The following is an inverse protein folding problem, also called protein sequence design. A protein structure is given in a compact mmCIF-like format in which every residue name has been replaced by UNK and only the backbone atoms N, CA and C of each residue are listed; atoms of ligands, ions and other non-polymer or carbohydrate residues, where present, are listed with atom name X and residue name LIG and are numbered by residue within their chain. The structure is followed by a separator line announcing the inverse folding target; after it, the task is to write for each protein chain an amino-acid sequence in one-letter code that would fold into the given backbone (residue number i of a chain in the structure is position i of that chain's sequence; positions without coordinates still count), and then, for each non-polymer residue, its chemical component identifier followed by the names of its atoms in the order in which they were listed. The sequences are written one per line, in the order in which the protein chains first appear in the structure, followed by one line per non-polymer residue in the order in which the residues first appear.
data_IF_377506638769
#
_entry.id   IF_377506638769
#
_cell.length_a   1.000
_cell.length_b   1.000
_cell.length_c   1.000
_cell.angle_alpha   90.00
_cell.angle_beta   90.00
_cell.angle_gamma   90.00
#
_symmetry.space_group_name_H-M   'P 1'
#
loop_
_entity.id
_entity.type
_entity.pdbx_description
1 polymer ?
#
# COMPACT_ATOMS: atom_id res chain seq x y z
N UNK A 1 19.29 -31.75 -49.34
CA UNK A 1 20.33 -30.65 -49.93
C UNK A 1 19.16 -29.65 -50.23
N UNK A 2 19.20 -28.52 -49.19
CA UNK A 2 19.99 -28.24 -48.54
C UNK A 2 19.20 -27.22 -47.80
N UNK A 3 19.82 -26.53 -46.30
CA UNK A 3 19.52 -25.57 -45.41
C UNK A 3 19.28 -24.13 -46.17
N UNK A 4 18.15 -23.91 -45.50
CA UNK A 4 18.40 -21.80 -44.90
C UNK A 4 18.56 -21.67 -43.82
N UNK A 5 18.95 -22.11 -42.92
CA UNK A 5 18.81 -21.55 -41.37
C UNK A 5 20.49 -20.82 -41.26
N UNK A 6 19.88 -19.25 -41.45
CA UNK A 6 20.61 -17.83 -41.00
C UNK A 6 20.24 -17.06 -40.46
N UNK A 7 19.97 -16.81 -39.00
CA UNK A 7 19.92 -15.46 -38.79
C UNK A 7 18.62 -14.67 -38.39
N UNK A 8 17.85 -14.93 -37.80
CA UNK A 8 17.23 -14.10 -36.99
C UNK A 8 17.92 -13.99 -35.69
N UNK A 9 18.82 -12.65 -35.73
CA UNK A 9 19.52 -11.89 -34.30
C UNK A 9 18.22 -11.58 -33.37
N UNK A 10 18.45 -12.34 -32.30
CA UNK A 10 17.89 -11.45 -31.45
C UNK A 10 18.25 -10.10 -31.29
N UNK A 11 16.93 -9.45 -31.41
CA UNK A 11 17.22 -7.87 -30.84
C UNK A 11 18.07 -8.00 -29.41
N UNK A 12 18.61 -6.67 -28.77
CA UNK A 12 19.29 -6.91 -27.62
C UNK A 12 18.59 -6.17 -26.83
N UNK A 13 18.36 -6.93 -25.91
CA UNK A 13 17.41 -6.84 -24.45
C UNK A 13 17.18 -4.89 -24.44
N UNK A 14 16.56 -4.01 -24.81
CA UNK A 14 16.75 -2.73 -24.60
C UNK A 14 16.75 -2.62 -23.03
N UNK A 15 17.76 -2.28 -22.31
CA UNK A 15 17.94 -1.76 -20.88
C UNK A 15 17.09 -0.65 -21.00
N UNK A 16 15.93 -0.23 -21.30
CA UNK A 16 15.26 0.91 -20.70
C UNK A 16 15.10 0.26 -19.05
N UNK A 17 15.46 1.40 -19.01
CA UNK A 17 14.67 1.33 -17.16
C UNK A 17 13.22 1.40 -17.20
N UNK A 18 12.76 0.07 -17.13
CA UNK A 18 11.30 -0.29 -16.99
C UNK A 18 10.80 0.09 -15.92
N UNK A 19 9.75 1.28 -15.57
CA UNK A 19 9.57 1.95 -14.20
C UNK A 19 9.03 0.95 -13.92
N UNK A 20 8.93 -0.37 -13.11
CA UNK A 20 8.14 -0.68 -12.49
C UNK A 20 7.75 -0.30 -11.38
N UNK A 21 6.03 -0.43 -12.04
CA UNK A 21 5.10 -0.38 -10.77
C UNK A 21 4.73 -1.08 -9.74
N UNK A 22 5.15 -0.64 -8.51
CA UNK A 22 4.25 -1.17 -7.28
C UNK A 22 3.35 -2.38 -7.48
N UNK A 23 2.32 -2.10 -8.40
CA UNK A 23 1.00 -3.33 -8.32
C UNK A 23 2.30 -4.22 -9.42
N UNK A 24 2.76 -3.53 -10.59
CA UNK A 24 3.88 -4.58 -11.09
C UNK A 24 4.66 -5.65 -10.42
N UNK A 25 5.64 -5.22 -9.20
CA UNK A 25 6.21 -6.20 -8.60
C UNK A 25 5.07 -7.03 -7.92
N UNK A 26 4.20 -6.74 -7.04
CA UNK A 26 2.78 -7.44 -6.24
C UNK A 26 2.64 -8.78 -6.94
N UNK A 27 2.19 -8.13 -8.36
CA UNK A 27 1.36 -8.92 -9.95
C UNK A 27 2.77 -10.29 -9.80
N UNK A 28 3.79 -9.97 -10.23
CA UNK A 28 5.51 -10.69 -10.22
C UNK A 28 5.14 -11.77 -9.01
N UNK A 29 5.52 -11.12 -7.83
CA UNK A 29 5.33 -11.99 -6.47
C UNK A 29 4.11 -13.04 -6.34
N UNK A 30 2.87 -12.15 -6.99
CA UNK A 30 2.01 -13.48 -6.58
C UNK A 30 2.02 -14.62 -7.79
N UNK A 31 2.72 -14.20 -8.97
CA UNK A 31 2.31 -15.20 -10.06
C UNK A 31 3.79 -16.39 -9.22
N UNK A 32 4.63 -16.19 -8.25
CA UNK A 32 5.37 -17.04 -7.77
C UNK A 32 5.19 -17.66 -6.38
N UNK A 33 4.07 -17.71 -5.80
CA UNK A 33 3.34 -18.38 -5.00
C UNK A 33 3.16 -19.67 -5.55
N UNK A 34 4.04 -20.91 -4.53
CA UNK A 34 4.10 -22.11 -4.53
C UNK A 34 2.42 -22.80 -4.47
N UNK A 35 1.35 -23.03 -5.50
CA UNK A 35 0.05 -23.86 -5.53
C UNK A 35 -0.20 -24.93 -4.34
N UNK A 36 1.60 -25.64 -4.72
CA UNK A 36 0.97 -26.92 -3.50
C UNK A 36 1.26 -26.87 -1.87
N UNK A 37 1.93 -25.76 -1.71
CA UNK A 37 2.30 -25.28 -0.44
C UNK A 37 0.65 -25.52 0.51
N UNK A 38 0.30 -25.81 1.15
CA UNK A 38 -0.92 -25.92 1.91
C UNK A 38 -1.23 -24.97 2.93
N UNK A 39 -0.06 -24.09 2.98
CA UNK A 39 0.14 -22.80 4.31
C UNK A 39 -0.45 -21.86 3.67
N UNK A 40 -1.80 -21.13 4.11
CA UNK A 40 -2.49 -19.37 4.07
C UNK A 40 -1.27 -18.35 3.17
N UNK A 41 -1.41 -18.07 1.96
CA UNK A 41 -0.92 -16.89 1.39
C UNK A 41 -1.13 -15.74 2.57
N UNK A 42 -0.12 -14.99 3.73
CA UNK A 42 0.05 -13.53 3.96
C UNK A 42 0.83 -12.58 3.36
N UNK A 43 -0.10 -11.18 2.95
CA UNK A 43 0.36 -10.37 2.05
C UNK A 43 0.46 -9.17 2.64
N UNK A 44 1.78 -8.57 3.05
CA UNK A 44 1.94 -7.82 4.01
C UNK A 44 2.53 -6.61 3.14
N UNK A 45 2.74 -6.56 1.60
CA UNK A 45 3.58 -5.32 0.34
C UNK A 45 2.04 -4.83 0.12
N UNK A 46 1.08 -5.40 0.04
CA UNK A 46 -0.05 -4.26 -0.22
C UNK A 46 -0.12 -3.37 0.88
N UNK A 47 -0.43 -2.01 0.66
CA UNK A 47 -1.18 -1.13 1.37
C UNK A 47 -1.93 -0.48 1.73
N UNK A 48 -2.97 -1.28 1.04
CA UNK A 48 -4.69 -1.54 1.37
C UNK A 48 -4.77 -2.57 2.66
N UNK A 49 -5.67 -1.42 3.36
CA UNK A 49 -6.00 -2.12 4.93
C UNK A 49 -6.91 -3.11 4.77
N UNK A 50 -8.26 -2.76 3.69
CA UNK A 50 -9.49 -3.17 3.19
C UNK A 50 -8.94 -4.50 3.01
N UNK A 51 -7.69 -5.63 2.63
CA UNK A 51 -7.97 -7.04 2.55
C UNK A 51 -8.06 -7.30 3.69
N UNK A 52 -8.03 -7.05 5.14
CA UNK A 52 -7.61 -7.20 6.34
C UNK A 52 -9.13 -6.93 7.54
N UNK A 53 -9.68 -7.73 7.86
CA UNK A 53 -11.20 -7.81 8.47
C UNK A 53 -10.80 -7.22 9.74
N UNK A 54 -9.56 -6.50 10.18
CA UNK A 54 -9.70 -5.61 11.07
C UNK A 54 -10.41 -3.95 10.43
N UNK A 55 -10.15 -3.43 9.44
CA UNK A 55 -10.19 -2.45 9.14
C UNK A 55 -11.76 -2.32 7.99
N UNK A 56 -12.63 -1.76 8.71
CA UNK A 56 -13.53 -1.40 7.97
C UNK A 56 -14.14 -0.41 7.61
N UNK A 57 -15.04 0.22 6.95
CA UNK A 57 -15.46 1.57 6.82
C UNK A 57 -16.70 1.78 7.81
N UNK A 58 -17.12 3.12 8.29
CA UNK A 58 -18.13 3.53 9.20
C UNK A 58 -19.37 2.76 9.10
N UNK A 59 -20.38 2.58 9.53
CA UNK A 59 -21.68 2.67 9.19
C UNK A 59 -21.78 4.03 8.46
N UNK A 60 -21.81 5.05 9.59
CA UNK A 60 -22.38 6.60 8.65
C UNK A 60 -21.56 6.53 7.31
N UNK A 61 -20.45 6.07 6.78
CA UNK A 61 -20.03 6.28 5.63
C UNK A 61 -20.69 5.81 4.62
N UNK A 62 -21.51 3.78 4.92
CA UNK A 62 -22.46 3.14 4.24
C UNK A 62 -23.03 4.04 3.84
N UNK A 63 -24.10 4.64 5.07
CA UNK A 63 -25.77 5.45 4.96
C UNK A 63 -25.03 6.27 4.32
N UNK A 64 -24.56 7.61 4.56
CA UNK A 64 -23.85 8.85 4.07
C UNK A 64 -24.27 8.51 2.08
N UNK A 65 -23.92 7.57 1.89
CA UNK A 65 -23.35 7.07 0.07
C UNK A 65 -24.96 6.36 -0.23
N UNK A 66 -25.52 5.62 0.58
CA UNK A 66 -26.53 4.90 0.05
C UNK A 66 -28.20 5.70 0.26
N UNK A 67 -28.33 7.04 1.13
CA UNK A 67 -28.90 8.10 1.31
C UNK A 67 -28.71 9.40 0.05
N UNK A 68 -27.32 9.57 -0.26
CA UNK A 68 -27.03 10.17 -1.40
C UNK A 68 -27.62 9.78 -2.49
N UNK A 69 -27.44 8.32 -3.32
CA UNK A 69 -28.00 7.54 -3.94
C UNK A 69 -29.53 7.72 -4.44
N UNK A 70 -29.99 7.25 -3.18
CA UNK A 70 -31.47 6.84 -2.91
C UNK A 70 -32.18 8.22 -2.75
N UNK A 71 -32.00 9.53 -2.99
CA UNK A 71 -32.06 10.61 -2.65
C UNK A 71 -32.72 11.12 -4.11
N UNK A 72 -32.15 10.65 -5.28
CA UNK A 72 -32.26 10.62 -6.56
C UNK A 72 -31.56 12.25 -7.07
N UNK A 73 -31.63 13.31 -5.97
CA UNK A 73 -30.53 14.78 -6.07
C UNK A 73 -29.39 14.34 -6.57
N UNK A 74 -28.77 13.73 -6.95
CA UNK A 74 -27.39 13.75 -6.98
C UNK A 74 -27.07 12.77 -8.43
N UNK A 75 -27.94 12.71 -9.20
CA UNK A 75 -27.91 11.44 -10.30
C UNK A 75 -26.77 11.98 -11.61
N UNK A 76 -26.69 13.85 -11.86
CA UNK A 76 -25.97 14.42 -12.68
C UNK A 76 -24.23 15.18 -12.48
N UNK A 77 -23.94 15.22 -13.13
CA UNK A 77 -22.61 16.24 -13.10
C UNK A 77 -22.83 17.45 -11.72
N UNK A 78 -21.44 17.52 -10.74
CA UNK A 78 -21.16 18.15 -10.06
C UNK A 78 -20.59 19.39 -10.28
N UNK A 79 -20.66 20.48 -9.87
CA UNK A 79 -20.34 21.96 -10.74
C UNK A 79 -18.40 21.18 -10.44
N UNK A 80 -17.57 22.14 -11.58
CA UNK A 80 -16.00 21.50 -11.40
C UNK A 80 -15.38 22.16 -10.34
N UNK A 81 -15.82 23.17 -9.56
CA UNK A 81 -15.50 23.10 -8.40
C UNK A 81 -15.77 22.21 -7.13
N UNK A 82 -16.59 21.43 -7.62
CA UNK A 82 -17.33 20.78 -6.30
C UNK A 82 -18.47 21.19 -5.51
N UNK A 83 -19.46 20.30 -5.37
CA UNK A 83 -20.88 20.80 -4.51
C UNK A 83 -20.36 22.02 -3.27
N UNK A 84 -21.35 23.13 -3.54
CA UNK A 84 -21.16 24.00 -2.29
C UNK A 84 -20.78 23.44 -0.75
N UNK A 85 -22.17 22.81 -0.45
CA UNK A 85 -21.69 22.24 0.65
C UNK A 85 -20.16 21.48 0.95
N UNK A 86 -19.96 20.32 0.54
CA UNK A 86 -18.61 19.56 0.77
C UNK A 86 -17.33 20.73 0.71
N UNK A 87 -17.37 21.91 -0.10
CA UNK A 87 -16.23 22.56 -0.37
C UNK A 87 -16.38 23.66 1.45
N UNK A 88 -17.35 24.51 1.13
CA UNK A 88 -17.57 25.11 2.92
C UNK A 88 -17.61 23.91 3.89
N UNK A 89 -17.43 22.50 4.02
CA UNK A 89 -16.60 22.08 5.20
C UNK A 89 -15.31 21.92 5.34
N UNK A 90 -14.81 21.29 4.03
CA UNK A 90 -13.46 20.93 3.69
C UNK A 90 -12.74 22.42 4.28
N UNK A 91 -13.19 23.84 3.97
CA UNK A 91 -12.55 24.93 4.42
C UNK A 91 -12.53 25.16 5.82
N UNK A 92 -13.60 24.95 6.63
CA UNK A 92 -13.60 24.76 8.00
C UNK A 92 -12.85 23.91 8.83
N UNK A 93 -12.66 22.43 8.26
CA UNK A 93 -11.62 21.42 8.84
C UNK A 93 -10.60 21.82 8.15
N UNK A 94 -9.97 22.39 7.19
CA UNK A 94 -8.79 22.75 6.88
C UNK A 94 -8.03 24.22 7.59
N UNK A 95 -8.87 25.30 8.62
CA UNK A 95 -8.53 26.30 8.89
C UNK A 95 -7.06 25.91 9.54
N UNK A 96 -6.13 25.42 9.53
CA UNK A 96 -5.49 25.13 10.38
C UNK A 96 -3.72 25.48 9.75
N UNK A 97 -3.64 25.74 8.52
CA UNK A 97 -2.80 25.35 7.51
C UNK A 97 -2.01 26.96 6.65
N UNK A 98 -0.91 27.67 7.06
CA UNK A 98 -0.29 29.07 6.28
C UNK A 98 -1.15 28.85 4.90
N UNK A 99 -1.53 30.12 4.63
CA UNK A 99 -2.10 29.59 2.78
C UNK A 99 -0.71 31.18 1.90
N UNK A 100 -0.13 29.73 1.05
CA UNK A 100 0.89 30.53 0.33
C UNK A 100 -0.26 30.86 -0.87
N UNK A 101 0.02 32.50 -1.56
CA UNK A 101 -0.77 32.38 -2.61
C UNK A 101 -0.01 31.52 -3.68
N UNK A 102 -1.01 30.64 -4.18
CA UNK A 102 -0.93 29.86 -5.28
C UNK A 102 -2.15 30.08 -6.51
N UNK A 103 -2.38 30.95 -6.57
CA UNK A 103 -3.54 31.51 -7.63
C UNK A 103 -3.31 31.26 -9.24
N UNK A 104 -2.21 30.88 -9.58
CA UNK A 104 -2.27 30.56 -10.43
C UNK A 104 -1.97 29.17 -10.74
N UNK A 105 -1.70 28.05 -9.62
CA UNK A 105 -1.53 26.80 -9.48
C UNK A 105 -3.25 26.22 -9.56
N UNK A 106 -3.80 26.85 -8.89
CA UNK A 106 -5.17 26.52 -8.59
C UNK A 106 -6.19 26.69 -9.62
N UNK A 107 -5.79 27.83 -10.55
CA UNK A 107 -6.72 28.16 -11.64
C UNK A 107 -6.45 26.73 -12.89
N UNK A 108 -5.30 26.74 -12.62
CA UNK A 108 -4.53 25.63 -13.70
C UNK A 108 -5.22 24.19 -13.46
N UNK A 109 -5.43 23.92 -12.01
CA UNK A 109 -6.23 22.67 -11.49
C UNK A 109 -7.63 22.69 -11.50
N UNK A 110 -8.19 23.96 -11.72
CA UNK A 110 -9.41 23.73 -11.61
C UNK A 110 -10.17 23.38 -13.73
N UNK A 111 -9.24 24.15 -14.39
CA UNK A 111 -9.33 23.98 -15.97
C UNK A 111 -8.96 22.56 -15.88
N UNK A 112 -8.04 21.78 -15.36
CA UNK A 112 -8.01 20.48 -15.44
C UNK A 112 -8.93 19.29 -14.78
N UNK A 113 -9.72 19.62 -14.06
CA UNK A 113 -10.66 19.40 -13.46
C UNK A 113 -12.09 19.18 -14.03
N UNK A 114 -12.38 20.54 -14.97
CA UNK A 114 -13.33 20.98 -16.40
C UNK A 114 -12.80 19.12 -17.19
N UNK A 115 -12.07 19.25 -17.62
CA UNK A 115 -11.64 17.48 -18.60
C UNK A 115 -12.01 16.27 -18.32
N UNK A 116 -11.53 15.95 -16.97
CA UNK A 116 -11.52 14.43 -15.99
C UNK A 116 -13.02 14.32 -15.59
N UNK A 117 -13.79 15.69 -15.47
CA UNK A 117 -14.96 15.09 -14.39
C UNK A 117 -14.24 14.76 -13.26
N UNK A 118 -14.86 16.10 -12.25
CA UNK A 118 -14.61 15.79 -10.57
C UNK A 118 -15.21 14.16 -10.27
N UNK A 119 -14.59 13.91 -9.19
CA UNK A 119 -15.50 12.74 -8.16
C UNK A 119 -16.87 13.08 -8.04
N UNK A 120 -17.35 11.55 -8.18
CA UNK A 120 -18.90 11.55 -8.60
C UNK A 120 -19.98 12.13 -7.37
N UNK A 121 -20.98 12.89 -7.98
CA UNK A 121 -21.91 14.05 -7.22
C UNK A 121 -22.05 13.09 -5.63
N UNK A 122 -22.65 12.27 -5.73
CA UNK A 122 -23.28 11.58 -4.49
C UNK A 122 -22.29 11.43 -3.95
N UNK A 123 -21.12 10.96 -3.97
CA UNK A 123 -19.90 10.66 -3.11
C UNK A 123 -19.63 12.52 -2.46
N UNK A 124 -19.54 13.56 -3.35
CA UNK A 124 -19.20 14.58 -3.08
C UNK A 124 -20.74 14.98 -1.92
N UNK A 125 -21.66 14.46 -2.29
CA UNK A 125 -22.86 14.89 -1.11
C UNK A 125 -22.98 14.25 0.12
N UNK A 126 -21.91 13.53 0.22
CA UNK A 126 -22.00 11.60 1.08
C UNK A 126 -21.21 12.48 2.26
N UNK A 127 -20.04 12.95 1.59
CA UNK A 127 -18.42 13.38 2.25
C UNK A 127 -19.00 14.33 3.74
N UNK A 128 -19.68 15.32 3.72
CA UNK A 128 -20.15 16.26 4.72
C UNK A 128 -21.15 15.33 6.10
N UNK A 129 -21.87 14.43 5.61
CA UNK A 129 -22.06 13.95 6.44
C UNK A 129 -21.21 12.75 7.32
N UNK A 130 -20.39 12.43 6.20
CA UNK A 130 -19.54 11.31 6.87
C UNK A 130 -18.38 12.29 7.96
N UNK A 131 -17.87 13.19 7.69
CA UNK A 131 -17.24 14.05 8.56
C UNK A 131 -17.89 14.55 9.45
N UNK A 132 -18.82 14.96 9.52
CA UNK A 132 -19.75 15.47 10.60
C UNK A 132 -20.26 14.19 11.63
N UNK A 133 -20.39 13.27 11.22
CA UNK A 133 -21.58 12.27 12.06
C UNK A 133 -20.69 10.92 12.23
N UNK A 134 -19.30 10.50 11.57
CA UNK A 134 -18.54 9.64 11.83
C UNK A 134 -18.37 10.21 13.61
N UNK A 135 -18.13 9.35 14.47
CA UNK A 135 -17.76 8.91 16.11
C UNK A 135 -16.63 9.07 15.96
N UNK A 136 -15.89 9.85 17.31
CA UNK A 136 -14.44 9.67 17.45
C UNK A 136 -14.05 8.32 17.71
N UNK A 137 -15.06 7.20 18.11
CA UNK A 137 -14.32 6.33 18.96
C UNK A 137 -13.54 5.81 17.73
N UNK A 138 -14.69 5.79 16.22
CA UNK A 138 -14.36 4.98 15.05
C UNK A 138 -12.48 5.10 14.84
N UNK A 139 -12.36 6.67 15.04
CA UNK A 139 -11.08 6.51 14.44
C UNK A 139 -9.99 6.93 15.95
N UNK A 140 -10.18 6.87 17.47
CA UNK A 140 -9.55 6.05 18.02
C UNK A 140 -9.73 4.78 18.33
N UNK A 141 -10.49 3.94 17.75
CA UNK A 141 -10.41 2.12 17.83
C UNK A 141 -9.35 2.16 16.10
N UNK A 142 -9.55 3.09 15.48
CA UNK A 142 -8.54 2.92 14.37
C UNK A 142 -7.15 2.90 14.04
N UNK A 143 -6.91 3.81 14.66
CA UNK A 143 -5.36 4.10 15.51
C UNK A 143 -5.53 3.28 16.56
N UNK A 144 -5.66 2.78 17.77
CA UNK A 144 -5.38 2.17 18.87
C UNK A 144 -5.03 0.85 17.57
N UNK A 145 -5.65 0.08 17.04
CA UNK A 145 -5.21 -1.06 16.32
C UNK A 145 -4.04 -0.74 15.61
N UNK A 146 -4.15 0.38 14.75
CA UNK A 146 -2.88 0.32 13.75
C UNK A 146 -1.52 0.59 14.81
N UNK A 147 -1.50 1.16 16.14
CA UNK A 147 -0.22 1.43 16.96
C UNK A 147 -0.10 0.06 17.68
N UNK A 148 -1.35 -0.58 18.26
CA UNK A 148 -0.75 -1.90 18.63
C UNK A 148 -0.32 -2.63 17.30
N UNK A 149 -1.05 -2.90 15.99
CA UNK A 149 -0.18 -3.53 15.21
C UNK A 149 1.28 -3.11 14.70
N UNK A 150 1.90 -2.12 14.66
CA UNK A 150 3.02 -1.10 14.63
C UNK A 150 3.56 -1.73 15.39
N UNK A 151 3.48 -1.83 16.81
CA UNK A 151 4.03 -2.22 17.94
C UNK A 151 5.22 -3.41 17.53
N UNK A 152 3.66 -4.88 17.14
CA UNK A 152 3.52 -6.00 17.27
C UNK A 152 5.05 -6.11 16.08
N UNK A 153 4.52 -5.45 14.84
CA UNK A 153 5.46 -5.39 13.56
C UNK A 153 6.83 -5.28 13.85
N UNK A 154 7.26 -3.81 14.55
CA UNK A 154 8.81 -3.56 15.12
C UNK A 154 9.25 -4.21 15.72
N UNK A 155 8.69 -4.88 17.05
CA UNK A 155 8.77 -5.55 17.95
C UNK A 155 9.73 -7.35 17.21
N UNK A 156 8.94 -7.59 16.58
CA UNK A 156 8.90 -8.76 15.75
C UNK A 156 10.25 -8.62 14.55
N UNK A 157 9.74 -7.71 13.91
CA UNK A 157 11.59 -7.27 12.96
C UNK A 157 12.48 -7.17 13.59
N UNK A 158 12.69 -6.69 14.84
CA UNK A 158 13.81 -6.76 15.64
C UNK A 158 14.59 -7.66 16.16
N UNK A 159 13.42 -9.15 16.20
CA UNK A 159 14.34 -10.41 16.36
C UNK A 159 14.73 -10.94 15.10
N UNK A 160 14.41 -10.21 14.03
CA UNK A 160 15.37 -11.06 12.35
C UNK A 160 16.35 -10.21 12.38
N UNK A 161 18.00 -10.64 12.42
CA UNK A 161 19.03 -10.14 12.76
C UNK A 161 19.13 -9.65 10.73
N UNK A 162 19.03 -10.39 9.90
CA UNK A 162 19.20 -9.26 9.06
C UNK A 162 18.24 -8.22 8.53
N UNK A 163 17.24 -7.81 9.22
CA UNK A 163 15.82 -6.90 9.48
C UNK A 163 16.19 -5.72 10.64
N UNK A 164 16.39 -4.49 10.21
CA UNK A 164 16.18 -3.39 10.98
C UNK A 164 15.18 -2.44 10.71
N UNK A 165 14.72 -1.98 12.14
CA UNK A 165 13.66 -1.26 12.21
C UNK A 165 13.89 0.18 12.69
N UNK A 166 15.02 1.34 11.54
CA UNK A 166 15.47 2.04 12.44
C UNK A 166 14.46 3.28 13.15
N UNK A 167 13.42 3.68 13.05
CA UNK A 167 12.25 4.16 13.57
C UNK A 167 11.39 3.58 13.56
N UNK A 168 10.33 3.41 14.41
CA UNK A 168 9.14 3.07 14.98
C UNK A 168 8.15 4.20 13.96
N UNK A 169 7.56 3.66 13.08
CA UNK A 169 6.39 4.34 12.88
C UNK A 169 4.87 4.98 13.61
N UNK A 170 5.33 6.72 12.93
CA UNK A 170 4.84 7.50 13.85
C UNK A 170 3.17 7.85 13.15
N UNK A 171 3.15 7.20 11.96
CA UNK A 171 1.71 7.41 11.24
C UNK A 171 2.19 6.30 9.83
N UNK A 172 0.74 6.75 9.11
CA UNK A 172 0.38 5.38 8.26
C UNK A 172 0.30 4.15 8.06
N UNK A 173 0.63 3.48 7.44
CA UNK A 173 0.05 1.80 7.39
C UNK A 173 1.12 1.16 7.22
N UNK A 174 2.40 1.37 7.15
CA UNK A 174 3.84 0.76 6.36
C UNK A 174 4.94 1.02 7.38
N UNK A 175 5.88 0.84 7.61
CA UNK A 175 7.12 0.28 7.78
C UNK A 175 8.15 0.47 6.82
N UNK A 176 9.49 1.28 6.66
CA UNK A 176 10.49 0.37 5.71
C UNK A 176 11.49 -0.48 6.92
N UNK A 177 11.61 -1.02 6.42
CA UNK A 177 12.68 -1.95 6.96
C UNK A 177 14.14 -2.21 6.49
N UNK A 178 15.08 -1.80 6.76
CA UNK A 178 16.59 -2.40 6.27
C UNK A 178 16.83 -3.61 6.75
N UNK A 179 17.09 -4.11 5.30
CA UNK A 179 17.55 -5.46 4.59
C UNK A 179 19.16 -5.34 4.75
N UNK A 180 19.76 -6.13 5.65
CA UNK A 180 21.20 -6.72 5.62
C UNK A 180 21.66 -8.07 5.15
N UNK A 181 21.85 -7.28 3.58
CA UNK A 181 22.30 -8.59 2.71
C UNK A 181 23.87 -9.65 3.03
N UNK A 182 24.17 -8.60 4.11
CA UNK A 182 25.57 -9.25 4.24
C UNK A 182 25.09 -10.55 5.23
N UNK A 183 24.15 -10.51 5.42
CA UNK A 183 24.18 -11.45 6.86
C UNK A 183 23.28 -13.26 6.40
N UNK A 184 22.96 -13.00 4.73
CA UNK A 184 22.22 -13.64 3.55
C UNK A 184 23.12 -14.64 3.20
N UNK A 185 22.95 -15.85 3.02
CA UNK A 185 23.68 -16.94 2.06
C UNK A 185 22.28 -16.66 0.45
N UNK A 186 22.95 -16.73 -0.48
CA UNK A 186 22.33 -16.89 -1.91
C UNK A 186 21.20 -15.89 -2.33
N UNK A 187 21.60 -14.33 -1.95
CA UNK A 187 20.29 -13.21 -1.96
C UNK A 187 21.36 -12.62 -2.20
N UNK A 188 21.02 -11.86 -3.24
CA UNK A 188 21.85 -10.43 -4.17
C UNK A 188 21.42 -9.39 -3.74
N UNK A 189 19.84 -9.10 -3.45
CA UNK A 189 19.36 -7.61 -3.60
C UNK A 189 17.60 -8.21 -2.57
N UNK A 190 17.13 -7.21 -2.77
CA UNK A 190 15.71 -6.95 -1.96
C UNK A 190 14.46 -7.21 -2.80
N UNK A 191 14.45 -7.64 -3.98
CA UNK A 191 13.73 -8.35 -5.06
C UNK A 191 14.14 -9.60 -4.86
N UNK A 192 15.35 -10.00 -5.00
CA UNK A 192 15.16 -11.69 -4.86
C UNK A 192 15.03 -12.04 -3.26
N UNK A 193 15.32 -11.69 -2.69
CA UNK A 193 14.76 -11.84 -0.72
C UNK A 193 13.21 -11.67 -1.53
N UNK A 194 12.33 -10.79 -1.94
CA UNK A 194 11.38 -11.15 -1.26
C UNK A 194 10.55 -12.24 -2.54
N UNK A 195 10.92 -12.39 -3.19
CA UNK A 195 10.62 -13.98 -4.51
C UNK A 195 10.90 -14.52 -3.93
N UNK A 196 12.01 -14.99 -3.17
CA UNK A 196 12.74 -16.30 -2.15
C UNK A 196 11.25 -16.51 -0.54
N UNK A 197 11.21 -15.33 0.02
CA UNK A 197 10.45 -15.10 0.72
C UNK A 197 8.84 -16.01 0.43
N UNK A 198 8.41 -15.42 -1.09
CA UNK A 198 6.69 -15.48 -1.40
C UNK A 198 7.24 -17.00 -1.36
N UNK A 199 8.48 -18.03 -2.35
CA UNK A 199 8.40 -19.12 -2.16
C UNK A 199 8.43 -20.24 -1.84
N UNK A 200 9.19 -19.86 -0.57
CA UNK A 200 9.30 -20.69 0.45
C UNK A 200 8.35 -20.30 1.56
N UNK A 201 7.85 -19.41 1.93
CA UNK A 201 7.39 -19.20 2.84
C UNK A 201 5.44 -18.90 2.65
N UNK A 202 4.82 -18.45 1.26
CA UNK A 202 4.24 -17.80 1.39
C UNK A 202 3.57 -16.92 1.97
N UNK A 203 4.56 -15.70 1.81
CA UNK A 203 4.90 -13.67 2.63
C UNK A 203 4.99 -12.89 1.50
N UNK A 204 4.38 -11.94 1.90
CA UNK A 204 4.91 -11.30 0.58
C UNK A 204 5.09 -9.83 1.59
N UNK A 205 6.28 -9.31 1.53
CA UNK A 205 6.78 -8.03 1.03
C UNK A 205 6.88 -6.99 0.11
N UNK A 206 6.83 -5.98 0.22
CA UNK A 206 6.83 -4.83 -0.77
C UNK A 206 8.97 -4.49 -1.23
N UNK A 207 9.34 -4.98 -1.99
CA UNK A 207 10.85 -4.86 -2.34
C UNK A 207 11.09 -3.26 -2.18
N UNK A 208 11.88 -2.90 -1.35
CA UNK A 208 12.15 -1.12 -1.31
C UNK A 208 12.21 -0.70 -2.86
N UNK A 209 13.45 -1.29 -3.44
CA UNK A 209 13.50 -1.11 -4.94
C UNK A 209 11.85 -0.36 -5.62
N UNK A 210 11.09 -0.76 -5.93
CA UNK A 210 9.68 -0.78 -5.76
C UNK A 210 9.15 0.70 -5.09
N UNK A 211 9.86 1.57 -4.65
CA UNK A 211 9.74 2.49 -4.08
C UNK A 211 11.25 3.64 -3.77
N UNK A 212 12.18 3.35 -4.81
CA UNK A 212 13.84 3.69 -5.28
C UNK A 212 14.68 3.19 -3.81
N UNK A 213 14.35 2.34 -3.37
CA UNK A 213 14.98 2.42 -1.95
C UNK A 213 15.71 0.69 -2.13
N UNK A 214 16.91 0.22 -2.54
CA UNK A 214 17.72 -0.81 -2.87
C UNK A 214 18.17 -1.52 -1.22
N UNK A 215 17.93 -2.63 -1.18
CA UNK A 215 18.10 -3.17 0.22
C UNK A 215 17.25 -2.79 1.26
N UNK A 216 16.11 -2.06 1.36
CA UNK A 216 14.82 -2.43 2.04
C UNK A 216 14.09 -3.03 1.80
N UNK A 217 12.94 -3.07 2.67
CA UNK A 217 11.35 -3.98 2.47
C UNK A 217 10.58 -3.21 3.03
N UNK A 218 9.49 -3.23 2.56
CA UNK A 218 8.19 -2.19 3.21
C UNK A 218 7.10 -3.19 3.36
N UNK A 219 6.66 -2.92 4.54
CA UNK A 219 6.35 -4.37 5.65
C UNK A 219 4.82 -3.28 5.98
N UNK A 220 3.70 -3.80 5.63
CA UNK A 220 2.59 -3.01 5.79
C UNK A 220 1.68 -3.59 7.38
N UNK A 221 1.19 -3.21 8.17
CA UNK A 221 0.88 -3.44 9.95
C UNK A 221 -0.10 -3.06 9.70
N UNK A 222 -0.78 -2.77 8.11
CA UNK A 222 -2.22 -2.34 8.42
C UNK A 222 -3.51 -3.76 8.06
N UNK A 223 -2.77 -4.66 8.95
CA UNK A 223 -3.64 -6.70 9.16
C UNK A 223 -3.77 -6.67 10.53
N UNK A 224 -4.54 -7.92 10.16
CA UNK A 224 -4.59 -8.39 11.66
C UNK A 224 -3.50 -8.92 12.54
N UNK A 225 -3.30 -8.65 13.32
CA UNK A 225 -2.41 -8.77 14.68
C UNK A 225 -1.58 -10.30 14.47
N UNK A 226 -2.76 -11.23 14.57
CA UNK A 226 -2.06 -12.63 14.38
C UNK A 226 -1.49 -12.64 13.26
N UNK A 227 -1.78 -12.19 11.87
CA UNK A 227 -1.28 -12.28 10.43
C UNK A 227 0.16 -11.91 10.20
N UNK A 228 0.41 -10.65 11.07
CA UNK A 228 1.61 -10.03 11.42
C UNK A 228 2.76 -10.60 11.87
N UNK A 229 2.33 -11.38 13.29
CA UNK A 229 2.93 -12.61 14.12
C UNK A 229 3.05 -13.81 12.97
N UNK A 230 2.27 -14.50 12.83
CA UNK A 230 2.54 -15.44 11.99
C UNK A 230 3.72 -15.42 10.67
N UNK A 231 3.26 -14.04 9.88
CA UNK A 231 4.25 -13.37 8.76
C UNK A 231 5.65 -13.26 9.17
N UNK A 232 6.15 -12.55 9.96
CA UNK A 232 7.36 -12.41 10.45
C UNK A 232 7.92 -13.81 11.29
N UNK A 233 6.96 -14.55 11.75
CA UNK A 233 7.79 -16.10 12.21
C UNK A 233 8.01 -16.99 11.69
N UNK A 234 6.85 -16.54 10.24
CA UNK A 234 7.65 -17.42 8.70
C UNK A 234 8.86 -16.73 8.50
N UNK A 235 9.02 -15.44 8.37
CA UNK A 235 10.28 -14.46 7.78
C UNK A 235 11.57 -15.14 8.85
N UNK A 236 11.21 -14.89 10.32
CA UNK A 236 12.21 -15.85 10.95
C UNK A 236 13.10 -16.91 10.33
N UNK A 237 12.17 -17.89 10.61
CA UNK A 237 12.26 -19.17 10.35
C UNK A 237 12.89 -19.12 8.36
N UNK A 238 12.45 -18.81 7.62
CA UNK A 238 13.31 -18.41 6.30
C UNK A 238 14.60 -17.68 6.55
N UNK A 239 14.66 -16.86 7.35
CA UNK A 239 16.51 -15.85 7.55
C UNK A 239 17.00 -17.31 7.95
N UNK A 240 16.56 -18.07 9.45
CA UNK A 240 17.25 -19.23 9.76
C UNK A 240 18.17 -19.85 8.59
N UNK A 241 17.17 -19.83 7.79
CA UNK A 241 17.64 -21.62 6.57
C UNK A 241 18.88 -20.71 5.62
N UNK A 242 18.84 -19.30 5.62
CA UNK A 242 19.69 -18.63 4.55
C UNK A 242 20.31 -17.91 5.05
N UNK A 243 20.89 -17.71 6.77
CA UNK A 243 21.91 -17.02 7.10
C UNK A 243 23.08 -17.68 6.99
N UNK A 244 24.09 -16.65 6.50
CA UNK A 244 25.54 -16.87 6.18
C UNK A 244 25.93 -17.91 7.32
N UNK A 245 26.80 -18.81 7.30
CA UNK A 245 27.61 -19.85 8.23
C UNK A 245 28.74 -18.39 8.01
N UNK A 246 28.67 -18.38 9.63
CA UNK A 246 30.09 -17.72 10.19
C UNK A 246 31.07 -19.00 9.96
#
# INVERSE_FOLDING_TARGET
MENRTSDLQAAPVDTTSTTITIKGILSLLLQNVDENDGRRLISLGMGDPTAFSCFHTTHVSQEAVVDALQSDKFNGYAPTVGLPQTRRLQACTASKHRAYSLEGVIERIKKYFDILGGPATFIQAAVPRILQQTEEAFFKKTLYLLKQSSDICCDRINEIPCLTCPSKPEGSMAVMVKLDLSLLEDINDDIEFCFKLVKEENVIFLPGTAVGLTSWIRVTFAADPSSIEEALRRTKSFYQRHARKL
#
